data_IF_908170173712
#
_entry.id   IF_908170173712
#
_cell.length_a   1.000
_cell.length_b   1.000
_cell.length_c   1.000
_cell.angle_alpha   90.00
_cell.angle_beta   90.00
_cell.angle_gamma   90.00
#
_symmetry.space_group_name_H-M   'P 1'
#
loop_
_entity.id
_entity.type
_entity.pdbx_description
1 polymer ?
#
# COMPACT_ATOMS: atom_id res chain seq x y z
N UNK A 1 14.76 34.57 -2.21
CA UNK A 1 14.92 33.40 -2.73
C UNK A 1 14.39 32.57 -0.94
N UNK A 2 13.93 31.59 -1.45
CA UNK A 2 13.59 31.01 -0.01
C UNK A 2 14.89 30.91 0.80
N UNK A 3 14.78 30.56 1.87
CA UNK A 3 16.18 29.98 3.20
C UNK A 3 16.30 28.72 3.05
N UNK A 4 17.01 28.12 2.71
CA UNK A 4 17.70 26.79 2.89
C UNK A 4 16.87 26.26 3.81
N UNK A 5 16.84 26.82 4.96
CA UNK A 5 15.57 26.38 6.02
C UNK A 5 14.19 25.72 5.84
N UNK A 6 13.68 26.64 4.68
CA UNK A 6 12.30 26.66 3.99
C UNK A 6 12.23 25.34 3.43
N UNK A 7 13.85 25.05 2.24
CA UNK A 7 13.52 24.44 1.12
C UNK A 7 13.91 22.22 2.28
N UNK A 8 14.82 23.04 2.93
CA UNK A 8 15.21 21.45 3.89
C UNK A 8 13.59 21.48 4.78
N UNK A 9 13.13 22.00 5.16
CA UNK A 9 11.30 21.85 5.97
C UNK A 9 10.65 21.18 5.00
N UNK A 10 10.59 21.50 3.61
CA UNK A 10 9.51 21.47 2.42
C UNK A 10 10.08 20.00 2.30
N UNK A 11 11.15 19.23 2.42
CA UNK A 11 11.14 17.95 2.04
C UNK A 11 10.86 17.09 3.10
N UNK A 12 10.88 17.47 4.02
CA UNK A 12 10.39 16.29 5.30
C UNK A 12 8.75 16.84 5.57
N UNK A 13 8.55 17.59 5.02
CA UNK A 13 6.50 18.09 4.58
C UNK A 13 6.11 17.13 3.36
N UNK A 14 6.94 16.75 2.94
CA UNK A 14 6.65 15.85 1.40
C UNK A 14 6.96 14.54 1.69
N UNK A 15 7.56 14.47 2.79
CA UNK A 15 8.09 12.77 3.34
C UNK A 15 7.08 12.73 3.88
N UNK A 16 6.11 13.36 4.80
CA UNK A 16 5.35 13.42 5.95
C UNK A 16 4.01 12.78 4.71
N UNK A 17 3.50 13.62 4.11
CA UNK A 17 2.54 14.18 3.23
C UNK A 17 2.64 12.24 2.36
N UNK A 18 3.59 11.99 1.86
CA UNK A 18 3.76 10.79 1.39
C UNK A 18 3.13 9.69 1.73
N UNK A 19 4.00 9.21 3.37
CA UNK A 19 3.72 8.43 4.26
C UNK A 19 1.91 8.75 4.70
N UNK A 20 1.36 9.97 4.89
CA UNK A 20 0.09 10.19 4.96
C UNK A 20 -1.10 9.53 4.04
N UNK A 21 -0.68 10.01 3.06
CA UNK A 21 -1.10 9.58 1.67
C UNK A 21 -1.31 8.22 1.51
N UNK A 22 -0.54 7.52 1.77
CA UNK A 22 0.11 6.02 1.74
C UNK A 22 -1.25 5.03 2.70
N UNK A 23 -1.05 5.51 3.49
CA UNK A 23 -2.05 5.17 4.76
C UNK A 23 -3.59 5.29 4.20
N UNK A 24 -3.74 6.97 3.79
CA UNK A 24 -5.28 7.46 3.28
C UNK A 24 -5.68 5.99 2.52
N UNK A 25 -4.32 5.81 1.15
CA UNK A 25 -5.16 5.27 0.55
C UNK A 25 -5.24 3.48 0.39
N UNK A 26 -4.25 3.27 1.47
CA UNK A 26 -4.04 1.70 1.94
C UNK A 26 -5.43 1.24 2.83
N UNK A 27 -5.75 2.34 3.31
CA UNK A 27 -7.23 2.26 4.40
C UNK A 27 -8.48 2.24 3.31
N UNK A 28 -8.60 3.29 2.52
CA UNK A 28 -9.60 3.23 1.44
C UNK A 28 -9.86 1.66 0.46
N UNK A 29 -8.22 1.10 0.16
CA UNK A 29 -8.74 0.19 -0.40
C UNK A 29 -9.13 -1.17 0.27
N UNK A 30 -8.61 -1.44 1.45
CA UNK A 30 -8.68 -2.12 2.79
C UNK A 30 -10.54 -1.62 2.69
N UNK A 31 -10.97 -0.82 3.04
CA UNK A 31 -12.38 -0.55 3.10
C UNK A 31 -13.19 -0.78 2.06
N UNK A 32 -12.91 -0.72 0.90
CA UNK A 32 -14.07 -1.10 -0.48
C UNK A 32 -13.95 -2.30 -0.60
N UNK A 33 -12.76 -3.06 0.01
CA UNK A 33 -12.22 -4.57 -0.44
C UNK A 33 -13.24 -5.11 0.70
N UNK A 34 -13.04 -4.48 1.91
CA UNK A 34 -13.63 -5.52 2.93
C UNK A 34 -15.17 -5.71 2.62
N UNK A 35 -15.95 -4.17 2.30
CA UNK A 35 -17.24 -3.75 1.92
C UNK A 35 -17.64 -4.35 0.96
N UNK A 36 -17.04 -4.32 0.18
CA UNK A 36 -17.43 -5.47 -1.19
C UNK A 36 -17.24 -6.65 -1.02
N UNK A 37 -16.75 -7.32 -0.56
CA UNK A 37 -16.86 -9.02 -0.14
C UNK A 37 -18.09 -9.07 0.58
N UNK A 38 -18.67 -8.22 1.73
CA UNK A 38 -19.60 -8.38 2.67
C UNK A 38 -20.82 -8.40 1.83
N UNK A 39 -20.75 -7.40 0.57
CA UNK A 39 -21.97 -7.55 0.16
C UNK A 39 -22.02 -8.66 -0.72
N UNK A 40 -21.29 -9.06 -1.62
CA UNK A 40 -21.12 -10.34 -2.30
C UNK A 40 -21.63 -11.56 -1.45
N UNK A 41 -21.26 -11.26 -0.16
CA UNK A 41 -21.81 -12.50 0.55
C UNK A 41 -23.23 -12.03 1.19
N UNK A 42 -23.87 -10.82 0.94
CA UNK A 42 -24.67 -10.93 1.81
C UNK A 42 -26.04 -10.78 0.84
N UNK A 43 -25.67 -10.94 -0.53
CA UNK A 43 -26.79 -11.02 -1.67
C UNK A 43 -26.44 -12.03 -2.54
N UNK A 44 -27.63 -12.12 -3.34
CA UNK A 44 -27.26 -13.35 -4.44
C UNK A 44 -26.11 -13.22 -5.45
N UNK A 45 -25.50 -12.40 -5.25
CA UNK A 45 -24.36 -11.97 -6.51
C UNK A 45 -23.59 -13.26 -6.51
N UNK A 46 -23.76 -14.66 -5.73
CA UNK A 46 -22.77 -15.62 -6.23
C UNK A 46 -23.32 -16.44 -6.88
N UNK A 47 -24.68 -16.11 -7.15
CA UNK A 47 -25.73 -16.97 -8.22
C UNK A 47 -25.48 -16.83 -9.75
N UNK A 48 -24.91 -15.26 -9.80
CA UNK A 48 -24.22 -15.54 -11.59
C UNK A 48 -22.77 -15.43 -11.00
N UNK A 49 -22.18 -16.56 -11.75
CA UNK A 49 -20.60 -16.88 -11.79
C UNK A 49 -19.79 -15.58 -12.59
N UNK A 50 -20.44 -15.14 -13.37
CA UNK A 50 -19.88 -14.13 -14.40
C UNK A 50 -19.58 -12.37 -13.53
N UNK A 51 -20.52 -12.16 -13.33
CA UNK A 51 -20.62 -10.86 -12.16
C UNK A 51 -19.78 -11.22 -10.74
N UNK A 52 -19.74 -12.52 -10.42
CA UNK A 52 -18.59 -13.00 -8.86
C UNK A 52 -17.64 -12.82 -9.47
N UNK A 53 -16.88 -13.47 -10.53
CA UNK A 53 -15.74 -13.69 -11.03
C UNK A 53 -15.07 -12.18 -11.01
N UNK A 54 -16.00 -11.24 -11.59
CA UNK A 54 -15.77 -10.40 -12.49
C UNK A 54 -15.25 -9.05 -11.03
N UNK A 55 -16.13 -9.36 -10.31
CA UNK A 55 -15.96 -8.43 -8.42
C UNK A 55 -14.61 -8.92 -8.08
N UNK A 56 -14.47 -10.24 -7.83
CA UNK A 56 -13.27 -10.95 -7.43
C UNK A 56 -11.96 -10.33 -7.80
N UNK A 57 -12.16 -10.70 -9.31
CA UNK A 57 -10.61 -10.48 -10.29
C UNK A 57 -10.32 -8.75 -9.88
N UNK A 58 -11.42 -7.65 -10.08
CA UNK A 58 -11.27 -6.31 -9.82
C UNK A 58 -10.82 -6.19 -8.18
N UNK A 59 -11.33 -7.05 -6.72
CA UNK A 59 -10.85 -6.87 -5.69
C UNK A 59 -8.93 -7.62 -5.70
N UNK A 60 -9.02 -8.22 -6.60
CA UNK A 60 -7.04 -8.82 -6.35
C UNK A 60 -6.46 -7.86 -7.05
N UNK A 61 -7.25 -6.94 -8.64
CA UNK A 61 -6.39 -6.22 -8.62
C UNK A 61 -5.70 -4.74 -8.08
N UNK A 62 -7.36 -4.28 -7.22
CA UNK A 62 -6.65 -3.02 -6.77
C UNK A 62 -5.87 -3.32 -5.71
N UNK A 63 -5.95 -4.55 -5.05
CA UNK A 63 -5.32 -4.74 -3.71
C UNK A 63 -3.72 -5.06 -4.41
N UNK A 64 -3.30 -5.46 -5.28
CA UNK A 64 -2.10 -5.38 -6.12
C UNK A 64 -1.98 -4.19 -6.58
N UNK A 65 -2.56 -2.82 -7.00
CA UNK A 65 -2.34 -1.65 -7.91
C UNK A 65 -1.85 -1.26 -6.14
N UNK A 66 -2.58 -1.51 -5.09
CA UNK A 66 -2.16 -0.72 -3.31
C UNK A 66 -0.80 -1.21 -3.26
N UNK A 67 -0.24 -2.55 -3.29
CA UNK A 67 1.00 -3.43 -2.95
C UNK A 67 2.03 -3.00 -3.71
N UNK A 68 1.84 -1.73 -5.37
CA UNK A 68 2.45 -1.31 -6.27
C UNK A 68 2.35 -0.22 -5.65
N UNK A 69 1.43 1.21 -4.91
CA UNK A 69 1.62 2.63 -4.64
C UNK A 69 2.32 2.42 -3.27
N UNK A 70 2.45 1.42 -2.60
CA UNK A 70 3.08 1.11 -1.55
C UNK A 70 4.45 1.21 -1.75
N UNK A 71 4.87 0.52 -2.92
CA UNK A 71 6.11 0.37 -3.13
C UNK A 71 7.22 1.51 -3.28
N UNK A 72 6.32 2.11 -4.59
CA UNK A 72 6.00 3.58 -5.03
C UNK A 72 6.30 4.75 -3.90
N UNK A 73 5.78 5.05 -2.93
CA UNK A 73 5.73 5.78 -2.15
C UNK A 73 7.28 5.63 -1.50
N UNK A 74 7.62 4.26 -1.08
CA UNK A 74 9.07 4.45 -0.72
C UNK A 74 10.21 4.96 -1.21
N UNK A 75 9.88 4.50 -2.49
CA UNK A 75 11.12 5.61 -3.33
C UNK A 75 11.12 7.16 -3.19
N UNK A 76 10.26 7.38 -3.62
CA UNK A 76 9.59 9.01 -3.18
C UNK A 76 10.27 9.74 -2.07
N UNK A 77 10.12 8.54 -0.86
CA UNK A 77 10.41 8.88 0.59
C UNK A 77 11.61 9.20 0.60
N UNK A 78 12.74 8.19 0.43
CA UNK A 78 14.43 8.06 0.06
C UNK A 78 14.69 8.83 -0.38
N UNK A 79 14.09 9.44 -1.50
CA UNK A 79 14.28 10.31 -2.77
C UNK A 79 14.55 11.67 -1.83
N UNK A 80 13.13 12.27 -1.49
CA UNK A 80 13.51 13.70 0.03
C UNK A 80 14.30 13.36 0.49
N UNK A 81 14.43 12.28 1.02
CA UNK A 81 15.53 12.36 2.35
C UNK A 81 17.23 12.45 2.01
N UNK A 82 17.26 11.95 0.73
CA UNK A 82 18.65 12.06 0.12
C UNK A 82 18.30 13.62 -0.21
N UNK A 83 17.80 14.10 -0.88
CA UNK A 83 17.86 15.79 -1.03
C UNK A 83 17.75 16.86 0.25
N UNK A 84 17.06 15.92 1.16
CA UNK A 84 17.07 17.13 2.43
C UNK A 84 18.68 16.72 2.68
N UNK A 85 19.52 15.72 3.10
CA UNK A 85 20.78 15.32 3.34
C UNK A 85 21.31 16.30 2.22
N UNK A 86 21.42 16.61 1.19
CA UNK A 86 22.07 17.36 -0.09
C UNK A 86 22.03 18.81 0.41
N UNK A 87 20.82 19.40 0.81
CA UNK A 87 20.48 20.78 1.04
C UNK A 87 22.10 20.99 2.10
N UNK A 88 21.48 19.94 3.51
CA UNK A 88 21.79 19.90 5.03
C UNK A 88 23.53 20.06 4.73
N UNK A 89 24.08 19.60 3.84
CA UNK A 89 25.39 19.02 3.68
C UNK A 89 26.16 19.95 2.79
N UNK A 90 25.63 21.03 1.98
CA UNK A 90 25.52 21.77 1.30
C UNK A 90 25.61 23.28 1.88
N UNK A 91 24.99 23.48 2.91
CA UNK A 91 24.61 25.08 3.70
C UNK A 91 24.83 25.18 5.26
N UNK A 92 24.78 23.48 5.82
CA UNK A 92 25.63 23.63 7.35
C UNK A 92 25.71 21.95 7.67
N UNK A 93 27.25 21.56 7.13
CA UNK A 93 28.12 20.43 7.39
C UNK A 93 28.00 19.91 8.79
N UNK A 94 27.95 21.01 9.42
CA UNK A 94 28.60 20.68 10.93
C UNK A 94 27.52 19.84 11.22
N UNK A 95 26.42 20.74 11.21
CA UNK A 95 24.33 19.84 11.43
C UNK A 95 24.89 18.49 11.55
N UNK A 96 25.13 18.42 9.66
CA UNK A 96 25.15 17.20 9.04
C UNK A 96 26.13 15.96 9.79
N UNK A 97 27.13 16.58 10.03
CA UNK A 97 28.43 15.45 10.81
C UNK A 97 27.40 14.77 12.15
N UNK A 98 26.83 15.94 12.74
CA UNK A 98 26.55 15.59 14.22
C UNK A 98 25.46 14.73 13.92
N UNK A 99 24.55 15.01 13.01
CA UNK A 99 23.26 13.75 12.41
C UNK A 99 23.87 12.64 12.74
N UNK A 100 24.48 12.59 11.69
CA UNK A 100 25.58 11.28 10.84
C UNK A 100 25.77 10.50 12.11
N UNK A 101 26.03 11.24 13.51
CA UNK A 101 27.02 10.39 14.69
C UNK A 101 26.12 9.71 15.00
N UNK A 102 24.68 9.91 15.05
CA UNK A 102 23.84 8.70 15.61
C UNK A 102 23.37 8.02 14.33
N UNK A 103 23.63 6.72 14.30
CA UNK A 103 23.67 5.43 13.51
C UNK A 103 22.46 5.29 12.65
N UNK A 104 22.50 5.60 11.57
CA UNK A 104 20.76 5.31 10.72
C UNK A 104 20.37 4.19 10.88
N UNK A 105 19.78 3.83 11.44
CA UNK A 105 18.74 2.49 11.58
C UNK A 105 18.91 2.00 10.09
N UNK A 106 19.64 0.94 9.53
CA UNK A 106 19.10 0.45 8.48
C UNK A 106 17.77 0.00 8.35
N UNK A 107 17.00 0.43 7.98
CA UNK A 107 15.02 -0.11 7.78
C UNK A 107 15.43 -0.65 6.82
N UNK A 108 16.18 -0.94 6.02
CA UNK A 108 16.36 -1.34 4.67
C UNK A 108 15.72 -3.04 5.38
N UNK A 109 16.64 -3.53 6.06
CA UNK A 109 16.72 -4.94 6.67
C UNK A 109 15.67 -5.24 7.62
N UNK A 110 15.24 -4.24 7.80
CA UNK A 110 13.65 -4.84 8.79
C UNK A 110 12.37 -5.51 7.68
N UNK A 111 12.12 -6.20 7.73
CA UNK A 111 10.83 -7.46 7.47
C UNK A 111 9.87 -6.72 7.95
N UNK A 112 9.45 -6.21 9.00
CA UNK A 112 8.18 -5.60 10.06
C UNK A 112 8.33 -4.13 9.66
N UNK A 113 9.18 -3.56 9.36
CA UNK A 113 9.03 -1.92 8.42
C UNK A 113 7.32 -1.88 8.40
N UNK A 114 6.71 -0.57 8.56
CA UNK A 114 5.39 -0.08 8.39
C UNK A 114 4.84 -0.19 7.15
N UNK A 115 5.85 0.08 5.77
CA UNK A 115 5.11 -0.41 4.40
C UNK A 115 5.13 -1.52 4.20
N UNK A 116 6.10 -3.13 4.55
CA UNK A 116 6.10 -4.54 4.45
C UNK A 116 4.97 -4.60 5.14
N UNK A 117 4.27 -4.39 6.67
CA UNK A 117 2.96 -4.70 7.18
C UNK A 117 1.76 -4.70 6.38
N UNK A 118 2.01 -3.02 5.40
CA UNK A 118 1.05 -2.85 4.67
C UNK A 118 0.58 -3.64 3.80
N UNK A 119 1.78 -3.85 2.93
CA UNK A 119 1.90 -4.94 2.16
C UNK A 119 1.27 -6.56 2.07
N UNK A 120 2.03 -6.59 3.11
CA UNK A 120 1.31 -8.36 3.53
C UNK A 120 -0.05 -8.09 3.68
N UNK A 121 -1.01 -7.70 4.64
CA UNK A 121 -1.90 -7.33 4.80
C UNK A 121 -3.06 -7.20 3.29
N UNK A 122 -2.62 -6.13 2.18
CA UNK A 122 -3.10 -6.16 1.17
C UNK A 122 -2.71 -8.10 0.24
N UNK A 123 -1.81 -8.49 1.08
CA UNK A 123 -1.13 -9.75 0.23
C UNK A 123 -1.94 -10.67 1.02
N UNK A 124 -2.42 -10.44 2.26
CA UNK A 124 -3.53 -11.27 2.82
C UNK A 124 -4.97 -11.37 2.24
N UNK A 125 -5.39 -10.07 2.18
CA UNK A 125 -6.53 -9.52 1.49
C UNK A 125 -6.60 -10.32 0.09
N UNK A 126 -5.88 -10.10 -0.03
CA UNK A 126 -5.90 -11.25 -1.94
C UNK A 126 -6.11 -12.64 -1.93
N UNK A 127 -5.40 -12.93 -0.36
CA UNK A 127 -5.15 -14.47 -0.54
C UNK A 127 -6.76 -14.93 0.35
N UNK A 128 -7.35 -14.03 1.09
CA UNK A 128 -9.11 -14.22 1.50
C UNK A 128 -10.04 -14.38 0.43
N UNK A 129 -9.75 -13.53 -0.22
CA UNK A 129 -10.57 -12.72 -1.66
C UNK A 129 -10.61 -14.53 -2.37
N UNK A 130 -9.56 -14.51 -2.56
CA UNK A 130 -8.94 -15.89 -3.50
C UNK A 130 -9.87 -17.37 -2.67
N UNK A 131 -9.24 -17.21 -1.73
CA UNK A 131 -9.81 -19.04 -0.84
C UNK A 131 -11.54 -18.82 -0.64
N UNK A 132 -11.96 -17.23 -0.69
CA UNK A 132 -13.44 -17.56 -0.76
C UNK A 132 -13.98 -17.38 -1.74
N UNK A 133 -13.64 -16.81 -2.92
CA UNK A 133 -14.26 -17.29 -4.25
C UNK A 133 -13.94 -19.06 -4.56
N UNK A 134 -13.04 -19.90 -4.35
CA UNK A 134 -12.88 -21.30 -4.64
C UNK A 134 -13.86 -21.91 -3.82
N UNK A 135 -13.98 -21.65 -2.05
CA UNK A 135 -14.41 -22.27 -0.86
C UNK A 135 -16.21 -21.98 -1.42
N UNK A 136 -16.40 -20.63 -1.75
CA UNK A 136 -17.84 -20.65 -1.11
C UNK A 136 -18.67 -20.42 -2.61
N UNK A 137 -17.86 -19.84 -3.49
CA UNK A 137 -18.60 -19.90 -4.59
C UNK A 137 -18.36 -21.05 -5.67
N UNK A 138 -17.40 -21.48 -6.14
CA UNK A 138 -17.12 -22.37 -7.03
C UNK A 138 -17.82 -23.79 -6.70
N UNK A 139 -18.29 -24.38 -5.14
CA UNK A 139 -19.12 -25.52 -5.23
C UNK A 139 -20.55 -24.94 -5.42
N UNK A 140 -20.96 -23.86 -5.55
CA UNK A 140 -22.27 -23.12 -5.90
C UNK A 140 -22.41 -22.95 -7.59
N UNK A 141 -21.45 -22.60 -8.48
CA UNK A 141 -21.27 -22.99 -9.36
C UNK A 141 -21.07 -23.89 -10.59
N UNK A 142 -20.23 -24.70 -10.14
CA UNK A 142 -20.07 -25.91 -10.14
C UNK A 142 -20.95 -26.69 -11.65
N UNK A 143 -22.05 -26.79 -10.58
CA UNK A 143 -23.48 -27.37 -10.99
C UNK A 143 -23.97 -26.69 -12.36
N UNK A 144 -23.71 -25.58 -12.47
CA UNK A 144 -24.34 -24.64 -13.33
C UNK A 144 -23.44 -24.57 -14.73
N UNK A 145 -22.23 -24.81 -14.58
CA UNK A 145 -21.18 -24.57 -15.35
C UNK A 145 -20.99 -26.02 -16.60
N UNK A 146 -21.05 -26.85 -15.58
CA UNK A 146 -21.41 -28.55 -15.95
C UNK A 146 -22.79 -28.90 -16.90
N UNK A 147 -23.44 -27.85 -16.69
CA UNK A 147 -25.10 -27.92 -17.09
C UNK A 147 -25.32 -27.25 -18.86
N UNK A 148 -24.21 -26.51 -18.80
CA UNK A 148 -24.30 -25.84 -20.23
C UNK A 148 -22.99 -26.81 -21.39
#
# INVERSE_FOLDING_TARGET
MPDFVEIYKLQYERIAQHENQRLAFSNLVIAITTTALAFATETSLQSNPVSFFLLITLLVIINITAIQFISKSRFWIKHHQARAHAILNEHLPEANKTISKIEKINSDNDLYKRPNLHKNLHITIIVITILYSLFIAWPKISPIVCSI
#
